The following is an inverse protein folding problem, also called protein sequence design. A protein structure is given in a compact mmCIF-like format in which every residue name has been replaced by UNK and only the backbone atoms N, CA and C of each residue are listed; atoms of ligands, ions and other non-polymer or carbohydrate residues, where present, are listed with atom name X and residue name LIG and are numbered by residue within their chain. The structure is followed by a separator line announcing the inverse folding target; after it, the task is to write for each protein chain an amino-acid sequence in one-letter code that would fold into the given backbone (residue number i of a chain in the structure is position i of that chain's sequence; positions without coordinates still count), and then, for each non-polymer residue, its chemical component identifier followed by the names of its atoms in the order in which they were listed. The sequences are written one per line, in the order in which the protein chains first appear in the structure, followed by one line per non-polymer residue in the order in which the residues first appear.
data_IF_398442728940
#
_entry.id   IF_398442728940
#
_cell.length_a   1.000
_cell.length_b   1.000
_cell.length_c   1.000
_cell.angle_alpha   90.00
_cell.angle_beta   90.00
_cell.angle_gamma   90.00
#
_symmetry.space_group_name_H-M   'P 1'
#
loop_
_entity.id
_entity.type
_entity.pdbx_description
1 polymer ?
#
# COMPACT_ATOMS: atom_id res chain seq x y z
N UNK A 1 43.67 7.06 -4.42
CA UNK A 1 43.05 5.71 -4.20
C UNK A 1 41.67 5.73 -3.15
N UNK A 2 40.61 6.22 -3.96
CA UNK A 2 39.37 6.28 -2.89
C UNK A 2 38.40 6.28 -3.61
N UNK A 3 38.36 6.36 -4.74
CA UNK A 3 37.36 6.20 -5.71
C UNK A 3 36.07 4.91 -5.81
N UNK A 4 37.05 3.62 -5.73
CA UNK A 4 36.57 2.47 -5.44
C UNK A 4 35.95 2.10 -4.15
N UNK A 5 36.19 1.99 -2.94
CA UNK A 5 35.76 1.93 -2.18
C UNK A 5 34.15 2.60 -1.61
N UNK A 6 34.03 3.99 -2.66
CA UNK A 6 32.79 4.81 -2.10
C UNK A 6 31.85 3.69 -3.34
N UNK A 7 32.47 3.42 -4.11
CA UNK A 7 31.20 2.89 -5.16
C UNK A 7 30.71 1.36 -4.48
N UNK A 8 31.14 0.55 -3.72
CA UNK A 8 31.36 -0.64 -4.05
C UNK A 8 29.68 -0.73 -2.51
N UNK A 9 30.25 0.62 -1.62
CA UNK A 9 28.99 0.45 -0.22
C UNK A 9 27.87 1.21 -0.71
N UNK A 10 27.76 2.36 -1.86
CA UNK A 10 26.68 2.67 -2.65
C UNK A 10 26.05 1.59 -3.00
N UNK A 11 26.52 0.66 -4.08
CA UNK A 11 26.22 -0.35 -4.44
C UNK A 11 25.02 -1.10 -3.51
N UNK A 12 25.62 -1.42 -2.50
CA UNK A 12 25.25 -2.46 -1.80
C UNK A 12 24.01 -1.66 -0.65
N UNK A 13 24.04 -0.38 -0.61
CA UNK A 13 23.42 0.87 0.39
C UNK A 13 21.67 0.72 -0.82
N UNK A 14 22.60 0.47 -2.14
CA UNK A 14 20.84 0.63 -3.21
C UNK A 14 20.55 -0.74 -3.53
N UNK A 15 21.18 -1.88 -3.38
CA UNK A 15 20.98 -3.30 -3.34
C UNK A 15 19.98 -3.59 -2.17
N UNK A 16 20.44 -3.11 -0.91
CA UNK A 16 19.53 -3.47 0.61
C UNK A 16 18.07 -2.17 -0.01
N UNK A 17 18.21 -0.99 -0.10
CA UNK A 17 17.10 -0.32 -0.53
C UNK A 17 15.82 -1.18 -1.31
N UNK A 18 17.02 -1.53 -3.08
CA UNK A 18 15.62 -2.44 -3.79
C UNK A 18 15.40 -3.47 -3.15
N UNK A 19 15.95 -4.12 -1.94
CA UNK A 19 15.15 -5.65 -1.56
C UNK A 19 14.03 -5.42 -1.00
N UNK A 20 13.67 -4.17 -0.54
CA UNK A 20 12.29 -3.93 0.24
C UNK A 20 11.37 -3.12 -0.38
N UNK A 21 11.26 -2.97 -1.74
CA UNK A 21 10.22 -2.25 -2.77
C UNK A 21 9.71 -3.48 -3.20
N UNK A 22 8.71 -2.76 -3.47
CA UNK A 22 7.51 -3.68 -4.30
C UNK A 22 6.83 -2.74 -5.63
N UNK A 23 7.05 -2.99 -7.05
CA UNK A 23 5.99 -2.57 -7.57
C UNK A 23 4.20 -3.16 -7.27
N UNK A 24 3.33 -2.02 -7.43
CA UNK A 24 1.99 -2.39 -6.81
C UNK A 24 1.36 -1.14 -8.06
N UNK A 25 0.17 -1.75 -7.96
CA UNK A 25 -1.11 -0.84 -8.14
C UNK A 25 -2.02 -0.25 -6.75
N UNK A 26 -2.57 0.94 -6.08
CA UNK A 26 -3.08 1.24 -6.00
C UNK A 26 -4.07 3.10 -5.99
N UNK A 27 -4.90 3.05 -5.52
CA UNK A 27 -5.75 4.42 -5.53
C UNK A 27 -5.66 4.66 -4.80
N UNK A 28 -4.83 6.69 -5.06
CA UNK A 28 -4.68 7.63 -4.10
C UNK A 28 -5.57 8.54 -3.56
N UNK A 29 -5.40 8.99 -2.28
CA UNK A 29 -6.32 10.72 -2.23
C UNK A 29 -5.33 11.22 -1.52
N UNK A 30 -4.73 12.46 -1.87
CA UNK A 30 -3.57 13.33 -1.40
C UNK A 30 -4.10 15.04 -0.78
N UNK A 31 -3.98 15.11 0.47
CA UNK A 31 -3.97 16.22 0.82
C UNK A 31 -2.98 16.74 1.39
N UNK A 32 -2.90 17.92 1.30
CA UNK A 32 -2.19 19.07 1.86
C UNK A 32 -2.33 19.07 3.31
N UNK A 33 -1.15 19.05 4.33
CA UNK A 33 -1.41 19.34 5.94
C UNK A 33 -0.01 20.21 6.14
N UNK A 34 -0.74 20.57 7.86
CA UNK A 34 0.56 21.63 8.17
C UNK A 34 1.18 20.04 8.90
N UNK A 35 2.78 20.20 9.34
CA UNK A 35 2.93 19.37 10.03
C UNK A 35 2.77 19.56 11.10
N UNK A 36 2.28 20.53 12.11
CA UNK A 36 1.49 20.57 13.18
C UNK A 36 0.18 19.11 13.43
N UNK A 37 -0.60 19.15 12.60
CA UNK A 37 -1.76 18.39 12.35
C UNK A 37 -1.29 16.82 12.63
N UNK A 38 0.14 16.67 12.33
CA UNK A 38 0.79 15.24 11.87
C UNK A 38 0.41 14.50 13.49
N UNK A 39 0.66 15.60 13.98
CA UNK A 39 1.04 14.97 15.69
C UNK A 39 -0.41 15.17 16.23
N UNK A 40 -1.61 15.70 15.78
CA UNK A 40 -2.51 16.09 16.55
C UNK A 40 -3.58 15.63 16.78
N UNK A 41 -3.79 15.12 14.95
CA UNK A 41 -5.05 14.26 14.65
C UNK A 41 -4.39 12.73 13.73
N UNK A 42 -5.10 12.05 13.06
CA UNK A 42 -4.95 10.76 12.64
C UNK A 42 -5.42 11.45 10.91
N UNK A 43 -4.50 10.91 10.15
CA UNK A 43 -4.44 11.21 8.80
C UNK A 43 -5.74 10.98 7.94
N UNK A 44 -6.46 10.03 8.44
CA UNK A 44 -7.63 9.73 7.94
C UNK A 44 -8.88 10.73 8.45
N UNK A 45 -8.87 11.83 9.52
CA UNK A 45 -9.21 13.05 9.71
C UNK A 45 -9.57 14.32 8.54
N UNK A 46 -8.07 13.80 7.34
CA UNK A 46 -8.41 15.03 6.65
C UNK A 46 -8.90 14.58 4.96
N UNK A 47 -9.79 13.20 4.79
CA UNK A 47 -10.63 12.35 4.39
C UNK A 47 -12.25 12.57 4.49
N UNK A 48 -12.95 12.55 3.35
CA UNK A 48 -14.47 12.40 3.68
C UNK A 48 -14.47 11.17 3.72
N UNK A 49 -15.62 10.49 4.46
CA UNK A 49 -15.76 8.88 4.28
C UNK A 49 -16.36 8.64 2.95
N UNK A 50 -15.90 7.47 2.75
CA UNK A 50 -16.07 7.07 1.72
C UNK A 50 -16.71 5.42 1.62
N UNK A 51 -18.00 5.04 0.96
CA UNK A 51 -18.41 3.90 0.96
C UNK A 51 -17.40 2.77 0.61
N UNK A 52 -17.06 2.65 -0.20
CA UNK A 52 -16.19 1.88 -1.25
C UNK A 52 -14.50 1.49 0.36
N UNK A 53 -13.89 2.40 0.30
CA UNK A 53 -13.15 2.22 1.52
C UNK A 53 -13.56 1.91 2.63
N UNK A 54 -14.78 2.20 3.24
CA UNK A 54 -15.06 1.74 4.48
C UNK A 54 -14.70 -0.08 4.36
N UNK A 55 -16.00 -0.38 2.99
CA UNK A 55 -16.47 -1.88 3.03
C UNK A 55 -15.42 -2.48 3.03
N UNK A 56 -14.27 -2.34 1.78
CA UNK A 56 -12.94 -2.82 1.89
C UNK A 56 -12.14 -2.89 3.36
N UNK A 57 -12.18 -1.92 4.25
CA UNK A 57 -11.85 -2.04 5.32
C UNK A 57 -12.09 -3.01 6.69
N UNK A 58 -13.92 -2.82 6.23
CA UNK A 58 -14.80 -4.11 7.24
C UNK A 58 -14.39 -5.31 7.01
N UNK A 59 -14.53 -5.87 5.33
CA UNK A 59 -14.10 -7.22 4.96
C UNK A 59 -12.81 -7.49 5.73
N UNK A 60 -11.62 -6.37 5.28
CA UNK A 60 -10.20 -6.99 5.97
C UNK A 60 -10.15 -7.07 7.33
N UNK A 61 -11.29 -6.41 8.00
CA UNK A 61 -11.07 -6.73 9.50
C UNK A 61 -12.11 -7.73 10.13
N UNK A 62 -12.92 -8.18 9.37
CA UNK A 62 -13.53 -9.73 9.30
C UNK A 62 -12.52 -10.43 9.58
N UNK A 63 -11.76 -10.33 8.25
CA UNK A 63 -10.76 -11.51 7.47
C UNK A 63 -9.80 -11.65 8.82
N UNK A 64 -9.42 -10.44 9.77
CA UNK A 64 -8.67 -10.66 10.82
C UNK A 64 -8.98 -11.39 11.87
N UNK A 65 -10.01 -11.04 12.46
CA UNK A 65 -10.86 -11.57 13.48
C UNK A 65 -11.29 -13.12 13.29
N UNK A 66 -11.38 -13.20 12.10
CA UNK A 66 -11.60 -14.77 12.34
C UNK A 66 -10.35 -15.62 11.37
N UNK A 67 -9.35 -15.36 11.28
CA UNK A 67 -8.01 -15.89 10.82
C UNK A 67 -7.65 -17.22 11.36
N UNK A 68 -8.27 -17.51 12.53
CA UNK A 68 -7.36 -18.03 13.83
C UNK A 68 -8.12 -19.06 14.02
N UNK A 69 -9.84 -18.60 13.83
CA UNK A 69 -10.49 -19.86 13.99
C UNK A 69 -10.60 -20.51 12.85
N UNK A 70 -10.58 -20.29 11.21
CA UNK A 70 -10.36 -20.76 9.83
C UNK A 70 -9.04 -21.79 10.19
N UNK A 71 -7.69 -21.14 10.69
CA UNK A 71 -6.43 -22.04 11.16
C UNK A 71 -7.46 -23.09 11.86
N UNK A 72 -7.65 -23.37 12.90
CA UNK A 72 -8.18 -23.84 13.64
C UNK A 72 -9.00 -25.03 13.29
N UNK A 73 -9.80 -24.70 12.90
CA UNK A 73 -11.01 -25.50 11.83
C UNK A 73 -9.85 -26.32 10.34
N UNK A 74 -9.14 -25.49 9.90
CA UNK A 74 -8.77 -26.33 8.88
C UNK A 74 -7.21 -27.72 9.68
N UNK A 75 -6.51 -27.71 10.72
CA UNK A 75 -6.16 -28.55 11.32
C UNK A 75 -7.45 -29.59 11.67
N UNK A 76 -7.78 -29.75 12.07
CA UNK A 76 -9.28 -30.59 12.13
C UNK A 76 -10.50 -31.49 10.73
N UNK A 77 -9.99 -30.54 9.88
CA UNK A 77 -10.82 -30.57 8.43
C UNK A 77 -10.19 -30.00 7.49
N UNK A 78 -9.14 -30.48 6.95
CA UNK A 78 -8.42 -29.38 5.40
C UNK A 78 -9.93 -29.14 4.21
N UNK A 79 -10.56 -30.38 4.19
CA UNK A 79 -11.43 -30.24 2.72
C UNK A 79 -12.31 -28.93 3.20
N UNK A 80 -12.85 -28.89 4.69
CA UNK A 80 -13.78 -27.43 4.68
C UNK A 80 -13.34 -26.65 4.94
N UNK A 81 -11.84 -26.56 5.56
CA UNK A 81 -10.70 -25.06 5.71
C UNK A 81 -10.73 -24.75 4.09
N UNK A 82 -10.47 -25.47 3.18
CA UNK A 82 -10.57 -25.12 1.65
C UNK A 82 -11.67 -24.41 1.02
N UNK A 83 -13.03 -24.75 1.50
CA UNK A 83 -14.13 -24.58 0.98
C UNK A 83 -14.69 -22.85 1.35
N UNK A 84 -14.02 -22.99 3.00
CA UNK A 84 -14.20 -22.00 3.69
C UNK A 84 -13.43 -20.60 3.23
N UNK A 85 -12.04 -21.57 2.66
CA UNK A 85 -11.51 -19.75 2.44
C UNK A 85 -11.71 -19.86 0.61
N UNK A 86 -12.43 -20.38 -0.04
CA UNK A 86 -12.88 -20.07 -0.99
C UNK A 86 -14.24 -19.43 -1.29
N UNK A 87 -14.92 -19.70 -0.42
CA UNK A 87 -16.79 -18.66 0.13
C UNK A 87 -16.03 -17.44 0.74
N UNK A 88 -14.66 -17.17 1.08
CA UNK A 88 -14.19 -16.34 1.68
C UNK A 88 -13.62 -15.16 0.11
N UNK A 89 -12.63 -15.83 -0.27
CA UNK A 89 -12.10 -15.29 -1.92
C UNK A 89 -13.44 -14.64 -2.91
N UNK A 90 -14.31 -15.26 -2.41
CA UNK A 90 -15.93 -14.99 -3.30
C UNK A 90 -16.27 -13.84 -2.97
N UNK A 91 -16.08 -13.80 -1.82
CA UNK A 91 -16.55 -12.49 -0.76
C UNK A 91 -15.55 -11.31 -1.17
N UNK A 92 -14.34 -11.77 -0.96
CA UNK A 92 -13.58 -9.95 -1.39
C UNK A 92 -13.57 -10.17 -2.93
N UNK A 93 -13.74 -10.47 -3.96
CA UNK A 93 -13.98 -10.61 -4.96
C UNK A 93 -15.13 -9.63 -5.38
N UNK A 94 -16.36 -9.94 -4.89
CA UNK A 94 -17.47 -9.40 -5.01
C UNK A 94 -17.65 -7.68 -4.01
N UNK A 95 -16.41 -8.48 -2.82
CA UNK A 95 -16.40 -6.66 -2.10
C UNK A 95 -15.68 -5.74 -3.32
N UNK A 96 -14.52 -5.92 -3.71
CA UNK A 96 -13.83 -5.56 -4.60
C UNK A 96 -14.36 -5.11 -5.45
N UNK A 97 -14.91 -5.62 -6.29
CA UNK A 97 -15.71 -5.13 -7.71
C UNK A 97 -16.78 -4.62 -7.55
N UNK A 98 -17.29 -4.21 -5.96
CA UNK A 98 -18.46 -3.36 -5.69
C UNK A 98 -17.93 -1.96 -5.42
N UNK A 99 -16.70 -2.33 -4.68
CA UNK A 99 -16.13 -0.82 -3.83
C UNK A 99 -15.37 0.11 -5.41
N UNK A 100 -15.19 -0.77 -6.43
CA UNK A 100 -14.52 -0.49 -7.52
C UNK A 100 -16.08 0.23 -8.80
N UNK A 101 -16.94 -0.12 -8.34
CA UNK A 101 -18.02 0.28 -9.07
C UNK A 101 -18.79 1.65 -8.74
N UNK A 102 -18.37 2.09 -7.36
CA UNK A 102 -18.73 3.31 -6.81
C UNK A 102 -17.53 4.57 -6.29
N UNK A 103 -16.16 3.81 -7.03
CA UNK A 103 -15.38 4.97 -6.95
C UNK A 103 -15.47 6.07 -7.98
N UNK A 104 -15.17 7.70 -7.24
CA UNK A 104 -15.19 8.69 -7.85
C UNK A 104 -14.05 8.68 -9.73
N UNK A 105 -14.74 9.01 -10.96
CA UNK A 105 -13.69 8.84 -11.69
C UNK A 105 -12.39 9.46 -12.02
N UNK A 106 -12.14 10.43 -10.88
CA UNK A 106 -10.61 10.89 -10.72
C UNK A 106 -9.98 9.64 -9.51
N UNK A 107 -10.44 9.17 -8.82
CA UNK A 107 -10.10 8.34 -8.13
C UNK A 107 -9.15 7.16 -8.53
N UNK A 108 -8.32 6.88 -9.55
CA UNK A 108 -8.51 5.92 -10.78
C UNK A 108 -7.16 4.79 -10.18
N UNK A 109 -7.31 3.72 -10.54
CA UNK A 109 -6.04 2.82 -9.94
C UNK A 109 -4.95 3.03 -10.84
N UNK A 110 -4.00 3.30 -10.00
CA UNK A 110 -2.54 3.50 -10.45
C UNK A 110 -0.92 3.00 -10.28
N UNK A 111 -0.28 3.06 -11.09
CA UNK A 111 1.38 2.41 -10.78
C UNK A 111 1.84 3.00 -9.54
N UNK A 112 2.23 1.90 -8.64
CA UNK A 112 3.02 2.64 -6.72
C UNK A 112 3.97 2.02 -7.23
N UNK A 113 4.80 2.69 -6.43
CA UNK A 113 6.46 2.01 -6.01
C UNK A 113 6.30 2.03 -4.52
N UNK A 114 6.37 1.00 -3.60
CA UNK A 114 5.72 0.80 -1.52
C UNK A 114 6.93 0.42 -1.30
N UNK A 115 7.64 1.14 -0.16
CA UNK A 115 8.68 0.25 0.37
C UNK A 115 7.88 0.68 1.95
N UNK A 116 8.99 -0.15 3.16
CA UNK A 116 8.50 0.00 4.38
C UNK A 116 8.35 1.38 4.66
N UNK A 117 9.76 2.23 4.10
CA UNK A 117 9.85 3.79 4.52
C UNK A 117 8.78 4.78 3.38
N UNK A 118 8.47 4.15 2.58
CA UNK A 118 7.80 5.25 1.71
C UNK A 118 7.03 5.06 0.39
N UNK A 119 6.26 5.58 -0.50
CA UNK A 119 6.25 5.56 -1.51
C UNK A 119 6.09 6.24 -2.44
N UNK A 120 6.13 6.17 -3.80
CA UNK A 120 6.42 6.84 -5.42
C UNK A 120 5.25 6.44 -5.71
N UNK A 121 4.50 7.43 -6.44
CA UNK A 121 3.28 7.46 -7.37
C UNK A 121 3.41 8.72 -8.55
N UNK A 122 2.48 9.02 -9.04
CA UNK A 122 2.51 9.86 -10.21
C UNK A 122 1.41 11.14 -9.94
N UNK A 123 1.74 12.39 -9.78
CA UNK A 123 0.75 13.00 -9.48
C UNK A 123 0.66 14.11 -10.68
N UNK A 124 -0.89 14.57 -10.89
CA UNK A 124 -0.58 15.89 -12.10
C UNK A 124 0.01 17.16 -11.49
N UNK A 125 -0.13 17.43 -10.55
CA UNK A 125 0.58 18.39 -9.68
C UNK A 125 1.86 18.33 -9.51
N UNK A 126 3.06 18.83 -9.33
CA UNK A 126 4.47 19.34 -8.20
C UNK A 126 3.64 19.35 -6.95
N UNK A 127 4.33 18.42 -6.04
CA UNK A 127 3.98 18.44 -4.38
C UNK A 127 5.16 19.02 -4.41
N UNK A 128 5.14 20.08 -2.90
CA UNK A 128 6.12 20.70 -2.45
C UNK A 128 7.19 19.76 -1.53
N UNK A 129 8.40 19.90 -1.96
CA UNK A 129 9.60 19.51 -1.68
C UNK A 129 9.77 19.46 0.27
N UNK A 130 9.81 18.34 1.00
CA UNK A 130 10.08 18.62 2.24
C UNK A 130 8.61 18.82 3.09
N UNK A 131 7.49 19.13 2.31
CA UNK A 131 6.25 19.62 3.20
C UNK A 131 5.62 18.29 3.23
N UNK A 132 4.83 17.87 4.23
CA UNK A 132 3.51 17.12 4.61
C UNK A 132 2.42 16.55 3.54
N UNK A 133 1.92 15.85 3.77
CA UNK A 133 0.66 15.64 2.65
C UNK A 133 -0.03 14.24 3.72
N UNK A 134 -1.58 14.12 3.87
CA UNK A 134 -1.68 13.13 4.35
C UNK A 134 -2.34 12.39 3.03
N UNK A 135 -2.43 10.44 2.93
CA UNK A 135 -2.17 10.14 1.81
C UNK A 135 -3.64 9.29 2.58
N UNK A 136 -4.69 8.96 1.42
CA UNK A 136 -5.50 7.88 1.61
C UNK A 136 -4.77 6.61 0.52
N UNK A 137 -4.80 5.37 0.94
CA UNK A 137 -3.80 4.80 0.12
C UNK A 137 -4.97 3.65 0.26
N UNK A 138 -5.01 3.00 -1.25
CA UNK A 138 -6.04 1.83 -1.07
C UNK A 138 -5.29 0.77 -2.25
N UNK A 139 -4.92 -0.02 -1.60
CA UNK A 139 -4.48 -1.61 -2.23
C UNK A 139 -5.57 -2.48 -2.69
N UNK A 140 -5.82 -2.21 -4.24
CA UNK A 140 -7.09 -2.77 -4.62
C UNK A 140 -6.71 -4.27 -4.47
N UNK A 141 -6.00 -4.80 -4.88
CA UNK A 141 -5.84 -6.24 -5.21
C UNK A 141 -5.66 -6.50 -3.73
N UNK A 142 -5.60 -6.42 -2.78
CA UNK A 142 -5.18 -7.19 -1.19
C UNK A 142 -6.37 -6.74 -0.70
N UNK A 143 -7.28 -5.80 -1.41
CA UNK A 143 -8.67 -5.17 0.01
C UNK A 143 -7.76 -4.47 1.12
N UNK A 144 -6.52 -3.79 1.16
CA UNK A 144 -6.16 -3.06 1.86
C UNK A 144 -6.46 -1.14 1.52
N UNK A 145 -6.79 -1.04 2.82
CA UNK A 145 -7.47 0.79 2.54
C UNK A 145 -6.35 1.41 4.22
N UNK A 146 -5.77 1.87 3.72
CA UNK A 146 -4.41 2.95 5.03
C UNK A 146 -4.82 4.39 4.98
N UNK A 147 -4.40 5.14 6.31
CA UNK A 147 -4.36 6.38 5.94
C UNK A 147 -2.81 6.49 6.15
N UNK A 148 -2.63 7.45 5.99
CA UNK A 148 -0.86 7.43 6.30
C UNK A 148 0.11 9.73 6.35
N UNK A 149 0.52 9.89 7.61
CA UNK A 149 1.58 10.77 7.07
C UNK A 149 2.64 10.48 5.56
N UNK A 150 2.50 11.42 5.02
CA UNK A 150 4.25 11.43 4.38
C UNK A 150 4.69 12.69 3.79
N UNK A 151 5.91 13.12 4.05
CA UNK A 151 6.64 14.03 3.72
C UNK A 151 7.59 13.50 2.27
N UNK A 152 7.27 14.71 1.36
CA UNK A 152 7.94 14.25 -0.14
C UNK A 152 9.01 14.44 -0.07
N UNK A 153 9.96 13.61 -0.43
CA UNK A 153 11.40 13.76 -0.68
C UNK A 153 11.53 14.12 -2.07
N UNK A 154 10.59 14.29 -2.69
CA UNK A 154 11.16 14.41 -4.35
C UNK A 154 10.08 14.56 -4.92
N UNK A 155 9.83 15.62 -6.39
CA UNK A 155 9.30 15.74 -6.92
C UNK A 155 9.14 16.32 -8.64
N UNK A 156 9.60 15.45 -9.15
CA UNK A 156 10.03 15.33 -10.32
C UNK A 156 9.28 14.90 -11.50
N UNK A 157 9.46 16.07 -12.67
CA UNK A 157 8.39 15.82 -14.07
C UNK A 157 8.38 14.40 -14.52
N UNK A 158 7.58 13.54 -14.35
CA UNK A 158 7.26 12.55 -15.21
C UNK A 158 7.44 12.32 -16.50
N UNK A 159 7.79 11.40 -17.27
CA UNK A 159 7.44 11.26 -18.64
C UNK A 159 6.63 10.92 -19.59
N UNK A 160 5.46 10.69 -18.59
CA UNK A 160 4.03 10.25 -19.11
C UNK A 160 3.58 11.34 -18.87
N UNK A 161 3.63 12.71 -18.67
CA UNK A 161 2.92 13.89 -17.86
C UNK A 161 3.50 13.85 -16.40
N UNK A 162 2.36 14.99 -15.84
CA UNK A 162 2.76 15.06 -14.48
C UNK A 162 3.79 14.98 -13.89
N UNK A 163 3.70 14.66 -12.14
CA UNK A 163 5.09 14.59 -11.54
C UNK A 163 4.87 13.10 -10.83
N UNK A 164 5.94 12.64 -11.37
CA UNK A 164 6.91 11.28 -10.17
C UNK A 164 7.10 11.92 -8.82
N UNK A 165 6.41 11.45 -7.98
CA UNK A 165 6.32 11.66 -6.00
C UNK A 165 7.06 10.83 -5.80
N UNK A 166 8.08 10.93 -5.26
CA UNK A 166 8.54 10.15 -4.06
C UNK A 166 8.07 10.66 -2.45
N UNK A 167 7.36 9.90 -1.47
CA UNK A 167 7.20 10.39 -0.48
C UNK A 167 7.44 9.06 0.75
N UNK A 168 8.46 9.74 1.88
CA UNK A 168 8.15 8.69 3.13
C UNK A 168 7.51 8.90 3.98
N UNK A 169 7.03 8.00 4.44
CA UNK A 169 5.99 7.98 5.70
C UNK A 169 6.67 8.44 6.89
N UNK A 170 5.70 9.27 7.71
CA UNK A 170 5.75 10.04 8.70
C UNK A 170 4.89 9.57 9.81
N UNK A 171 5.61 9.34 11.44
CA UNK A 171 4.54 9.22 12.14
C UNK A 171 3.70 8.25 12.07
N UNK A 172 3.70 7.05 11.36
CA UNK A 172 2.85 6.10 11.42
C UNK A 172 3.15 5.00 12.32
N UNK A 173 1.69 4.90 12.62
CA UNK A 173 0.96 4.12 14.05
C UNK A 173 2.11 2.51 13.55
N UNK A 174 2.22 1.88 14.38
CA UNK A 174 2.92 0.76 14.33
C UNK A 174 2.15 -0.71 13.80
N UNK A 175 0.60 -0.34 13.75
CA UNK A 175 -0.38 -0.98 13.45
C UNK A 175 -0.76 -0.98 11.42
N UNK A 176 -0.43 0.13 11.23
CA UNK A 176 -0.06 0.97 9.79
C UNK A 176 0.64 0.22 9.38
N UNK A 177 1.85 0.86 10.17
CA UNK A 177 3.54 -0.33 9.54
C UNK A 177 3.51 -1.77 9.32
N UNK A 178 2.83 -2.35 10.32
CA UNK A 178 2.89 -3.99 9.92
C UNK A 178 2.01 -4.32 8.83
N UNK A 179 0.74 -3.43 8.73
CA UNK A 179 -0.37 -4.24 7.54
C UNK A 179 0.85 -4.02 6.18
N UNK A 180 1.72 -2.56 6.34
CA UNK A 180 2.28 -2.39 5.14
C UNK A 180 3.26 -3.81 4.57
N UNK A 181 3.95 -3.45 6.09
CA UNK A 181 4.95 -4.81 5.63
C UNK A 181 4.33 -6.07 5.29
N UNK A 182 3.60 -6.33 5.75
CA UNK A 182 2.71 -7.40 5.57
C UNK A 182 2.26 -7.63 4.07
N UNK A 183 1.88 -6.85 3.56
CA UNK A 183 1.32 -6.17 1.86
C UNK A 183 2.58 -6.60 0.90
N UNK A 184 4.08 -5.88 1.26
CA UNK A 184 5.08 -6.04 1.10
C UNK A 184 5.49 -7.50 0.31
N UNK A 185 5.39 -8.02 1.48
CA UNK A 185 5.84 -9.80 1.33
C UNK A 185 4.99 -10.37 0.76
N UNK A 186 3.50 -10.01 0.87
CA UNK A 186 2.34 -10.86 0.26
C UNK A 186 2.46 -10.68 -1.43
N UNK A 187 2.67 -9.10 -1.82
CA UNK A 187 2.89 -9.00 -3.00
C UNK A 187 4.46 -9.62 -3.49
N UNK A 188 6.00 -9.70 -2.45
CA UNK A 188 6.82 -10.27 -3.40
C UNK A 188 6.62 -11.34 -3.44
N UNK A 189 5.66 -12.26 -2.59
CA UNK A 189 5.26 -13.99 -2.64
C UNK A 189 4.80 -14.36 -4.02
N UNK A 190 3.79 -13.18 -3.97
CA UNK A 190 3.09 -13.13 -5.64
C UNK A 190 3.97 -13.03 -7.00
N UNK A 191 5.08 -12.16 -6.84
CA UNK A 191 5.74 -11.95 -7.72
C UNK A 191 6.80 -13.11 -8.03
N UNK A 192 6.90 -13.88 -6.84
CA UNK A 192 8.39 -14.98 -6.88
C UNK A 192 7.42 -15.97 -7.77
N UNK A 193 6.12 -16.65 -7.31
CA UNK A 193 5.23 -17.65 -7.77
C UNK A 193 4.93 -17.63 -9.32
N UNK A 194 4.59 -15.96 -9.87
CA UNK A 194 4.31 -15.73 -11.35
C UNK A 194 5.64 -16.32 -12.48
N UNK A 195 6.85 -15.67 -11.82
CA UNK A 195 7.86 -15.57 -12.50
C UNK A 195 8.18 -17.47 -12.74
N UNK A 196 7.76 -18.01 -11.58
CA UNK A 196 8.55 -19.61 -12.00
C UNK A 196 7.39 -20.27 -12.57
N UNK A 197 6.37 -19.68 -12.99
CA UNK A 197 5.25 -20.43 -13.91
C UNK A 197 5.50 -19.78 -15.17
N UNK A 198 6.02 -19.25 -15.85
CA UNK A 198 6.79 -18.27 -16.92
C UNK A 198 7.48 -19.11 -17.57
N UNK A 199 8.57 -19.62 -16.74
CA UNK A 199 9.66 -20.41 -16.75
C UNK A 199 9.29 -22.29 -17.19
#
# INVERSE_FOLDING_TARGET
MNASNDSFHNDIDKERRQRFRVDDTAILEVCAVDVQDTSIKPAASFFKSSAPFNLVRDIHDIDQEHAAVLRSLGEKNPELALYLGALNKKIESIGSAVAESILPEDQRLQAIDLSEGGIGFVHDVKLVDAAYYALKIWFHRALIGITAYVRVVGSNRSIEGGYHISAAFHAMPDAESQIIARHIYQVQAEQQRSRKSDD
#
